data_IF_064863533762
#
_entry.id   IF_064863533762
#
_cell.length_a   1.000
_cell.length_b   1.000
_cell.length_c   1.000
_cell.angle_alpha   90.00
_cell.angle_beta   90.00
_cell.angle_gamma   90.00
#
_symmetry.space_group_name_H-M   'P 1'
#
loop_
_entity.id
_entity.type
_entity.pdbx_description
1 polymer ?
#
# COMPACT_ATOMS: atom_id res chain seq x y z
N UNK A 1 21.50 17.10 0.06
CA UNK A 1 20.09 15.86 -0.13
C UNK A 1 19.03 16.79 0.86
N UNK A 2 17.95 17.31 0.79
CA UNK A 2 17.29 17.69 1.85
C UNK A 2 16.29 16.82 2.12
N UNK A 3 16.23 16.26 3.47
CA UNK A 3 14.93 15.36 3.54
C UNK A 3 13.83 15.97 3.78
N UNK A 4 12.45 15.62 3.60
CA UNK A 4 11.58 16.47 3.04
C UNK A 4 10.44 15.01 4.28
N UNK A 5 9.65 15.88 5.02
CA UNK A 5 8.55 15.12 5.24
C UNK A 5 7.44 15.17 4.46
N UNK A 6 6.91 14.44 3.90
CA UNK A 6 5.56 14.78 2.86
C UNK A 6 4.14 13.66 3.40
N UNK A 7 3.65 15.21 4.63
CA UNK A 7 2.77 14.91 5.18
C UNK A 7 1.41 13.72 4.44
N UNK A 8 1.23 14.25 3.23
CA UNK A 8 0.26 13.31 2.33
C UNK A 8 0.73 11.86 2.04
N UNK A 9 2.30 11.81 2.18
CA UNK A 9 2.69 10.22 1.25
C UNK A 9 2.33 9.04 1.49
N UNK A 10 1.97 8.25 1.27
CA UNK A 10 1.23 6.97 0.87
C UNK A 10 2.14 5.93 0.54
N UNK A 11 1.85 4.60 0.61
CA UNK A 11 2.65 3.36 0.44
C UNK A 11 3.17 3.38 -1.18
N UNK A 12 2.61 3.77 -1.64
CA UNK A 12 3.22 4.50 -3.11
C UNK A 12 3.67 4.97 -3.65
N UNK A 13 4.44 6.49 -3.00
CA UNK A 13 5.40 7.28 -3.29
C UNK A 13 6.83 6.51 -3.23
N UNK A 14 6.97 5.82 -2.32
CA UNK A 14 8.48 5.05 -2.92
C UNK A 14 8.36 4.41 -4.10
N UNK A 15 9.22 4.43 -4.80
CA UNK A 15 9.52 3.73 -6.29
C UNK A 15 9.51 2.42 -5.84
N UNK A 16 8.60 1.67 -6.39
CA UNK A 16 8.67 0.03 -6.21
C UNK A 16 7.98 -0.61 -5.61
N UNK A 17 6.88 0.21 -5.74
CA UNK A 17 5.14 -0.56 -4.66
C UNK A 17 4.50 0.16 -5.19
N UNK A 18 3.25 -0.91 -5.60
CA UNK A 18 2.19 -1.18 -6.24
C UNK A 18 0.99 -1.10 -5.08
N UNK A 19 -0.51 -0.73 -5.30
CA UNK A 19 -1.46 -1.15 -4.30
C UNK A 19 -3.02 -1.35 -5.34
N UNK A 20 -3.76 -2.45 -4.80
CA UNK A 20 -4.54 -2.37 -5.41
C UNK A 20 -5.78 -2.69 -4.38
N UNK A 21 -6.95 -2.38 -4.36
CA UNK A 21 -7.90 -2.41 -3.37
C UNK A 21 -9.29 -3.17 -4.11
N UNK A 22 -9.95 -4.21 -3.26
CA UNK A 22 -10.52 -4.48 -4.51
C UNK A 22 -12.58 -4.49 -3.08
N UNK A 23 -14.15 -4.88 -3.56
CA UNK A 23 -14.79 -5.48 -3.05
C UNK A 23 -15.27 -7.03 -3.02
N UNK A 24 -14.92 -7.68 -2.30
CA UNK A 24 -15.21 -8.78 -2.39
C UNK A 24 -16.11 -9.42 -1.51
N UNK A 25 -16.52 -8.45 -1.12
CA UNK A 25 -18.35 -8.98 -0.55
C UNK A 25 -18.26 -9.38 1.43
N UNK A 26 -17.02 -9.46 1.69
CA UNK A 26 -16.24 -9.67 3.17
C UNK A 26 -17.55 -8.79 3.91
N UNK A 27 -17.27 -7.44 3.36
CA UNK A 27 -17.84 -6.29 4.28
C UNK A 27 -18.95 -5.93 3.64
N UNK A 28 -20.45 -6.50 4.83
CA UNK A 28 -21.83 -6.24 4.42
C UNK A 28 -21.44 -4.37 3.29
N UNK A 29 -21.07 -3.86 3.50
CA UNK A 29 -21.06 -1.91 3.59
C UNK A 29 -20.84 -2.09 1.89
N UNK A 30 -20.82 -3.07 1.11
CA UNK A 30 -19.85 -3.15 0.03
C UNK A 30 -18.72 -1.98 -0.61
N UNK A 31 -18.10 -1.64 0.88
CA UNK A 31 -17.03 -0.56 0.85
C UNK A 31 -15.62 -1.62 0.59
N UNK A 32 -14.57 -1.27 0.18
CA UNK A 32 -13.21 -1.97 -0.63
C UNK A 32 -13.11 -3.10 0.89
N UNK A 33 -12.96 -4.18 0.61
CA UNK A 33 -12.57 -4.88 2.15
C UNK A 33 -11.63 -5.62 1.64
N UNK A 34 -10.99 -6.02 0.50
CA UNK A 34 -9.11 -6.46 0.38
C UNK A 34 -8.49 -5.83 -0.61
N UNK A 35 -7.40 -5.28 0.18
CA UNK A 35 -6.14 -4.41 -0.15
C UNK A 35 -5.20 -5.79 -0.83
N UNK A 36 -4.31 -5.49 -1.71
CA UNK A 36 -2.59 -6.12 -2.10
C UNK A 36 -1.80 -4.95 -2.06
N UNK A 37 -0.96 -5.16 -1.67
CA UNK A 37 0.65 -3.83 -1.63
C UNK A 37 1.54 -5.09 -1.95
N UNK A 38 1.73 -4.48 -2.99
CA UNK A 38 2.70 -5.22 -3.99
C UNK A 38 4.16 -4.50 -4.39
N UNK A 39 5.64 -5.18 -3.55
CA UNK A 39 6.53 -4.72 -4.40
C UNK A 39 6.79 -4.97 -5.67
N UNK A 40 7.32 -4.14 -6.65
CA UNK A 40 7.43 -4.84 -7.99
C UNK A 40 9.09 -5.48 -8.03
N UNK A 41 9.57 -5.77 -7.08
CA UNK A 41 11.54 -6.05 -7.00
C UNK A 41 11.12 -6.94 -5.36
N UNK A 42 12.60 -7.55 -5.24
CA UNK A 42 12.93 -8.14 -3.78
C UNK A 42 12.90 -7.01 -3.19
N UNK A 43 12.11 -7.04 -1.89
CA UNK A 43 12.67 -6.38 -0.81
C UNK A 43 12.46 -6.83 0.30
N UNK A 44 13.73 -6.17 1.26
CA UNK A 44 13.46 -6.94 2.84
C UNK A 44 11.99 -6.89 3.22
N UNK A 45 12.17 -7.54 4.48
CA UNK A 45 11.27 -7.10 4.95
C UNK A 45 11.43 -7.78 6.94
N UNK A 46 10.73 -7.01 7.67
CA UNK A 46 10.72 -7.29 8.69
C UNK A 46 9.34 -7.26 9.67
N UNK A 47 9.00 -8.15 10.24
CA UNK A 47 8.00 -7.94 11.26
C UNK A 47 7.76 -8.34 12.76
N UNK A 48 6.73 -7.50 13.15
CA UNK A 48 7.07 -8.06 14.76
C UNK A 48 5.39 -8.15 15.26
#
# INVERSE_FOLDING_TARGET
MTIKLNADGTVTNPQGFQVGTATCGIKASGNPDLMLLHSTANCAVAGM
#
